data_IF_501113448551
#
_entry.id   IF_501113448551
#
_cell.length_a   1.000
_cell.length_b   1.000
_cell.length_c   1.000
_cell.angle_alpha   90.00
_cell.angle_beta   90.00
_cell.angle_gamma   90.00
#
_symmetry.space_group_name_H-M   'P 1'
#
loop_
_entity.id
_entity.type
_entity.pdbx_description
1 polymer ?
#
# COMPACT_ATOMS: atom_id res chain seq x y z
N UNK A 1 1.19 5.41 -3.38
CA UNK A 1 0.96 4.18 -3.51
C UNK A 1 0.05 3.46 -4.71
N UNK A 2 -1.35 3.79 -4.57
CA UNK A 2 -2.27 2.70 -5.40
C UNK A 2 -2.20 3.96 -6.88
N UNK A 3 -1.99 5.37 -6.55
CA UNK A 3 -1.67 5.94 -7.93
C UNK A 3 -0.45 5.19 -8.85
N UNK A 4 0.97 5.38 -7.97
CA UNK A 4 2.09 4.79 -9.22
C UNK A 4 1.59 2.93 -9.35
N UNK A 5 0.64 2.20 -8.68
CA UNK A 5 0.41 0.70 -8.94
C UNK A 5 -0.55 1.04 -10.38
N UNK A 6 -1.38 1.95 -10.30
CA UNK A 6 -2.05 2.30 -11.40
C UNK A 6 -1.42 2.55 -13.03
N UNK A 7 -0.50 3.99 -12.63
CA UNK A 7 0.53 4.14 -13.84
C UNK A 7 1.23 3.00 -14.34
N UNK A 8 1.29 2.14 -13.30
CA UNK A 8 2.49 1.05 -13.43
C UNK A 8 3.77 1.15 -13.60
N UNK A 9 4.09 2.33 -12.99
CA UNK A 9 5.58 2.92 -12.98
C UNK A 9 6.35 2.41 -11.37
N UNK A 10 5.40 1.64 -10.42
CA UNK A 10 5.75 1.30 -9.23
C UNK A 10 5.32 -0.24 -9.16
N UNK A 11 6.13 -1.14 -8.25
CA UNK A 11 5.49 -2.78 -7.78
C UNK A 11 5.41 -2.24 -6.17
N UNK A 12 4.87 -2.65 -5.61
CA UNK A 12 4.10 -2.52 -4.27
C UNK A 12 4.40 -3.08 -3.47
N UNK A 13 5.47 -3.43 -2.09
CA UNK A 13 6.10 -3.89 -1.52
C UNK A 13 5.65 -3.79 -0.49
N UNK A 14 5.02 -5.09 0.52
CA UNK A 14 4.96 -5.46 1.98
C UNK A 14 3.77 -6.24 2.25
N UNK A 15 2.47 -6.30 3.42
CA UNK A 15 1.55 -6.86 3.55
C UNK A 15 1.11 -6.93 2.35
N UNK A 16 -0.60 -7.67 2.61
CA UNK A 16 -1.26 -8.17 1.42
C UNK A 16 -2.14 -6.82 0.82
N UNK A 17 -2.63 -5.66 1.54
CA UNK A 17 -2.80 -4.60 1.69
C UNK A 17 -2.70 -3.63 2.88
N UNK A 18 -2.60 -2.31 2.65
CA UNK A 18 -3.03 -0.95 3.26
C UNK A 18 -3.79 -1.22 4.61
N UNK A 19 -4.06 0.37 5.20
CA UNK A 19 -4.98 0.16 6.17
C UNK A 19 -6.92 0.02 5.21
N UNK A 20 -6.22 0.72 4.27
CA UNK A 20 -7.67 1.03 3.80
C UNK A 20 -8.56 2.42 4.09
N UNK A 21 -7.95 3.32 4.59
CA UNK A 21 -8.39 4.40 4.40
C UNK A 21 -9.02 5.29 3.11
N UNK A 22 -9.99 5.55 2.76
CA UNK A 22 -10.42 6.32 1.61
C UNK A 22 -11.50 7.43 1.71
N UNK A 23 -11.54 7.95 2.99
CA UNK A 23 -12.33 8.78 3.55
C UNK A 23 -11.76 10.37 3.64
N UNK A 24 -12.06 11.37 3.44
CA UNK A 24 -11.69 12.64 3.41
C UNK A 24 -12.81 12.86 4.89
N UNK A 25 -12.15 13.75 6.18
CA UNK A 25 -12.67 14.42 7.35
C UNK A 25 -12.60 15.37 7.37
N UNK A 26 -13.72 16.61 7.78
CA UNK A 26 -13.56 18.03 7.77
C UNK A 26 -14.39 18.19 9.01
N UNK A 27 -13.32 19.13 10.10
CA UNK A 27 -13.68 19.89 11.02
C UNK A 27 -14.81 21.13 10.84
N UNK A 28 -15.72 21.07 11.39
CA UNK A 28 -17.02 22.23 11.46
C UNK A 28 -16.42 23.30 11.70
N UNK A 29 -15.94 23.69 12.76
CA UNK A 29 -15.51 24.99 13.28
C UNK A 29 -14.06 25.10 13.82
N UNK A 30 -13.34 25.66 13.04
CA UNK A 30 -11.78 25.25 13.37
C UNK A 30 -11.60 26.92 14.19
N UNK A 31 -12.27 27.89 15.16
CA UNK A 31 -12.24 29.03 15.83
C UNK A 31 -11.61 28.11 17.34
N UNK A 32 -10.79 28.87 17.78
CA UNK A 32 -9.65 28.43 18.57
C UNK A 32 -10.59 28.49 20.25
N UNK A 33 -11.83 29.68 19.70
CA UNK A 33 -12.54 29.80 21.25
C UNK A 33 -14.22 28.98 21.26
N UNK A 34 -14.15 28.29 20.04
CA UNK A 34 -15.29 27.09 20.03
C UNK A 34 -15.53 26.11 21.33
N UNK A 35 -16.51 25.94 21.94
CA UNK A 35 -16.47 25.06 22.97
C UNK A 35 -16.68 24.00 22.64
N UNK A 36 -16.95 23.61 21.07
CA UNK A 36 -17.62 22.20 20.68
C UNK A 36 -17.37 22.38 19.24
N UNK A 37 -17.16 20.86 18.55
CA UNK A 37 -16.50 20.97 17.19
C UNK A 37 -17.74 19.69 17.04
N UNK A 38 -17.52 19.48 15.33
CA UNK A 38 -18.02 17.83 15.09
C UNK A 38 -16.53 17.91 13.66
N UNK A 39 -16.29 16.60 13.69
CA UNK A 39 -15.46 16.00 12.57
C UNK A 39 -16.08 15.20 11.98
N UNK A 40 -16.17 15.25 10.81
CA UNK A 40 -17.81 14.43 9.84
C UNK A 40 -16.65 14.06 8.61
N UNK A 41 -17.21 13.07 7.71
CA UNK A 41 -16.41 12.61 6.84
C UNK A 41 -17.65 13.09 5.80
N UNK A 42 -16.61 14.11 4.93
CA UNK A 42 -17.06 14.56 3.99
C UNK A 42 -17.02 14.25 2.42
N UNK A 43 -16.22 13.44 1.90
CA UNK A 43 -15.76 12.99 0.83
C UNK A 43 -15.13 11.40 0.96
N UNK A 44 -14.56 11.32 -0.18
CA UNK A 44 -14.40 9.92 -0.78
C UNK A 44 -13.19 9.92 -1.63
N UNK A 45 -12.02 9.31 -1.89
CA UNK A 45 -10.60 9.84 -2.40
C UNK A 45 -10.89 8.61 -3.64
N UNK A 46 -10.69 8.80 -4.57
CA UNK A 46 -11.02 7.71 -5.81
C UNK A 46 -9.15 8.19 -6.52
N UNK A 47 -8.72 7.39 -7.47
CA UNK A 47 -7.61 7.16 -8.14
C UNK A 47 -8.27 7.46 -9.32
N UNK A 48 -6.65 8.03 -10.50
CA UNK A 48 -7.11 7.77 -11.96
C UNK A 48 -8.11 6.90 -12.89
N UNK A 49 -7.51 5.72 -12.42
CA UNK A 49 -8.31 4.04 -12.39
C UNK A 49 -10.08 4.54 -12.04
N UNK A 50 -10.62 5.25 -11.22
CA UNK A 50 -11.32 4.89 -10.73
C UNK A 50 -11.88 4.01 -9.43
N UNK A 51 -10.56 3.63 -8.77
CA UNK A 51 -10.63 2.67 -7.79
C UNK A 51 -10.21 3.71 -6.56
N UNK A 52 -11.51 3.19 -5.58
CA UNK A 52 -11.35 3.77 -4.35
C UNK A 52 -10.42 2.42 -3.16
N UNK A 53 -9.52 3.26 -2.11
CA UNK A 53 -8.70 2.43 -1.17
C UNK A 53 -9.87 1.96 -0.07
N UNK A 54 -11.07 2.66 -0.30
CA UNK A 54 -11.41 2.59 1.46
C UNK A 54 -12.16 0.81 1.51
N UNK A 55 -11.98 0.99 2.77
CA UNK A 55 -11.83 -0.80 2.81
C UNK A 55 -10.94 -1.81 2.64
N UNK A 56 -10.89 -1.33 1.34
CA UNK A 56 -9.97 -2.63 0.47
C UNK A 56 -8.20 -2.50 0.51
N UNK A 57 -7.20 -1.22 0.53
CA UNK A 57 -6.31 -0.50 0.53
C UNK A 57 -6.30 -0.55 -0.98
N UNK A 58 -4.72 -0.28 -0.50
CA UNK A 58 -3.94 -0.69 -1.76
C UNK A 58 -3.58 -2.10 -1.39
N UNK A 59 -3.51 -2.85 -2.81
CA UNK A 59 -3.22 -4.37 -2.97
C UNK A 59 -1.61 -4.24 -3.02
N UNK A 60 -0.84 -5.14 -2.01
CA UNK A 60 0.58 -5.31 -2.47
C UNK A 60 0.59 -6.21 -3.42
N UNK A 61 1.46 -5.67 -4.59
CA UNK A 61 2.09 -6.74 -5.55
C UNK A 61 2.95 -7.82 -5.41
N UNK A 62 3.96 -7.30 -4.70
CA UNK A 62 4.60 -8.89 -3.71
C UNK A 62 4.79 -8.48 -2.35
N UNK A 63 4.02 -9.68 -1.52
CA UNK A 63 3.82 -10.07 0.12
C UNK A 63 5.55 -10.05 0.63
N UNK A 64 5.19 -8.93 1.55
CA UNK A 64 6.64 -8.87 2.67
C UNK A 64 6.23 -8.74 4.00
N UNK A 65 5.67 -10.05 4.88
CA UNK A 65 4.99 -9.28 5.85
C UNK A 65 5.69 -8.65 7.10
N UNK A 66 4.68 -7.70 7.21
CA UNK A 66 5.66 -7.06 8.49
C UNK A 66 5.31 -7.61 9.89
N UNK A 67 5.35 -6.44 10.73
CA UNK A 67 5.01 -7.30 11.81
C UNK A 67 3.09 -7.17 12.64
N UNK A 68 2.85 -6.36 11.76
CA UNK A 68 1.00 -5.87 11.69
C UNK A 68 0.57 -7.25 10.70
N UNK A 69 1.14 -8.19 9.99
CA UNK A 69 0.31 -9.07 8.96
C UNK A 69 -0.76 -9.87 9.49
N UNK A 70 -0.35 -10.24 10.95
CA UNK A 70 -0.81 -11.53 11.39
C UNK A 70 -2.19 -10.83 12.09
N UNK A 71 -1.94 -9.37 12.61
CA UNK A 71 -3.22 -8.84 13.39
C UNK A 71 -4.22 -8.10 12.17
N UNK A 72 -5.47 -8.09 12.95
CA UNK A 72 -6.78 -7.56 11.86
C UNK A 72 -7.32 -6.41 12.14
N UNK A 73 -6.06 -5.76 11.31
CA UNK A 73 -5.73 -4.19 11.11
C UNK A 73 -6.21 -3.67 9.91
N UNK A 74 -7.07 -2.50 10.07
CA UNK A 74 -7.47 -1.81 8.87
C UNK A 74 -8.96 -1.20 8.89
N UNK A 75 -9.30 -0.22 8.14
CA UNK A 75 -10.76 0.50 8.11
C UNK A 75 -12.20 -0.54 7.95
N UNK A 76 -12.03 -2.14 7.44
CA UNK A 76 -12.23 -2.98 7.47
C UNK A 76 -13.05 -3.78 8.65
N UNK A 77 -11.89 -2.87 9.66
CA UNK A 77 -12.12 -3.81 10.96
C UNK A 77 -13.30 -2.12 11.88
N UNK A 78 -13.73 -1.44 11.64
CA UNK A 78 -14.22 -0.42 12.50
C UNK A 78 -15.60 -0.76 12.77
N UNK A 79 -16.24 -0.43 13.83
CA UNK A 79 -17.33 -0.74 13.95
C UNK A 79 -18.49 -0.43 12.63
N UNK A 80 -18.67 0.91 11.85
CA UNK A 80 -19.34 1.81 10.88
C UNK A 80 -18.42 2.25 10.25
N UNK A 81 -17.58 1.46 9.15
CA UNK A 81 -16.95 1.59 7.83
C UNK A 81 -17.58 2.09 6.94
N UNK A 82 -17.45 3.15 6.18
CA UNK A 82 -18.38 3.39 4.85
C UNK A 82 -17.80 1.90 3.81
N UNK A 83 -18.64 1.75 2.79
CA UNK A 83 -18.59 0.35 2.05
C UNK A 83 -17.68 1.29 1.23
N UNK A 84 -17.17 0.13 0.04
CA UNK A 84 -16.18 0.60 -0.84
C UNK A 84 -16.77 0.96 -2.14
N UNK A 85 -16.87 1.94 -2.94
CA UNK A 85 -17.15 2.46 -4.13
C UNK A 85 -15.82 2.64 -5.16
N UNK A 86 -16.47 2.48 -6.99
CA UNK A 86 -15.94 3.13 -7.71
C UNK A 86 -16.30 3.73 -8.83
N UNK A 87 -15.54 4.54 -9.36
CA UNK A 87 -15.81 5.51 -10.17
C UNK A 87 -15.72 5.18 -11.89
N UNK A 88 -16.80 5.07 -12.72
CA UNK A 88 -16.50 4.59 -13.99
C UNK A 88 -15.95 5.75 -14.97
N UNK A 89 -15.33 5.00 -15.87
CA UNK A 89 -14.98 5.99 -16.96
C UNK A 89 -15.75 7.21 -17.50
N UNK A 90 -16.83 6.79 -17.09
CA UNK A 90 -18.32 7.51 -17.87
C UNK A 90 -18.58 8.71 -16.84
N UNK A 91 -17.87 8.78 -15.85
CA UNK A 91 -17.71 9.44 -14.17
C UNK A 91 -16.77 10.80 -14.86
N UNK A 92 -15.43 10.46 -15.52
CA UNK A 92 -14.36 11.12 -15.58
C UNK A 92 -14.76 11.99 -16.99
N UNK A 93 -15.55 10.99 -18.35
CA UNK A 93 -15.86 11.98 -19.04
C UNK A 93 -16.98 13.08 -18.83
N UNK A 94 -17.84 12.83 -17.69
CA UNK A 94 -18.36 14.00 -17.61
C UNK A 94 -17.86 15.02 -16.65
N UNK A 95 -16.96 14.96 -15.86
CA UNK A 95 -16.13 15.95 -15.29
C UNK A 95 -15.45 16.65 -16.49
N UNK A 96 -15.13 16.32 -17.54
CA UNK A 96 -14.53 17.00 -18.70
C UNK A 96 -15.50 18.14 -19.47
N UNK A 97 -16.96 17.99 -19.04
CA UNK A 97 -17.50 19.01 -19.91
C UNK A 97 -18.05 20.09 -18.88
N UNK A 98 -17.16 20.59 -18.40
CA UNK A 98 -17.27 21.86 -17.27
C UNK A 98 -17.52 22.87 -18.57
N UNK A 99 -18.57 24.08 -18.30
CA UNK A 99 -18.94 24.95 -19.21
C UNK A 99 -17.65 25.72 -19.61
N UNK A 100 -17.61 25.91 -20.98
CA UNK A 100 -15.88 26.29 -21.54
C UNK A 100 -15.88 27.99 -20.87
N UNK A 101 -14.77 27.82 -19.98
CA UNK A 101 -14.12 28.85 -19.96
C UNK A 101 -12.92 29.25 -20.05
N UNK A 102 -12.23 29.60 -20.71
CA UNK A 102 -10.74 29.51 -21.20
C UNK A 102 -10.26 27.98 -20.96
N UNK A 103 -9.98 27.09 -22.65
CA UNK A 103 -9.98 25.99 -22.76
C UNK A 103 -8.25 25.80 -22.30
N UNK A 104 -7.57 26.69 -22.32
CA UNK A 104 -6.33 26.45 -21.67
C UNK A 104 -6.50 26.59 -20.25
N UNK A 105 -7.06 25.93 -19.55
CA UNK A 105 -7.45 25.03 -18.16
C UNK A 105 -7.29 23.28 -18.31
N UNK A 106 -8.95 22.99 -19.37
CA UNK A 106 -9.14 22.04 -19.50
C UNK A 106 -7.85 20.97 -20.08
N UNK A 107 -7.02 21.37 -20.65
CA UNK A 107 -5.86 20.46 -20.86
C UNK A 107 -5.38 20.84 -19.93
N UNK A 108 -4.80 21.32 -18.98
CA UNK A 108 -3.67 21.37 -17.75
C UNK A 108 -4.31 21.02 -16.37
N UNK A 109 -5.65 20.40 -16.67
CA UNK A 109 -6.68 19.96 -15.37
C UNK A 109 -7.20 18.57 -15.44
N UNK A 110 -7.35 18.00 -16.67
CA UNK A 110 -8.12 17.17 -16.80
C UNK A 110 -7.06 15.80 -16.21
N UNK A 111 -7.97 15.04 -15.45
CA UNK A 111 -7.30 13.96 -15.48
C UNK A 111 -7.89 12.75 -15.89
N UNK A 112 -7.24 11.91 -17.45
CA UNK A 112 -7.73 11.38 -17.89
C UNK A 112 -8.08 9.71 -17.31
N UNK A 113 -9.35 9.37 -17.38
CA UNK A 113 -9.26 8.06 -16.62
C UNK A 113 -8.18 7.06 -17.19
N UNK A 114 -7.64 6.56 -16.25
CA UNK A 114 -6.80 5.81 -16.62
C UNK A 114 -7.03 4.31 -16.46
N UNK A 115 -6.88 4.19 -17.95
CA UNK A 115 -6.95 2.38 -18.00
C UNK A 115 -5.60 1.70 -17.37
N UNK A 116 -5.95 0.32 -16.94
CA UNK A 116 -4.86 -0.31 -16.19
C UNK A 116 -3.48 -0.48 -17.57
N UNK A 117 -2.94 -0.37 -17.60
CA UNK A 117 -1.61 -0.43 -18.29
C UNK A 117 -0.35 -1.84 -18.13
N UNK A 118 -0.43 -2.65 -18.70
CA UNK A 118 0.99 -3.67 -18.36
C UNK A 118 2.03 -2.87 -18.22
N UNK A 119 3.04 -2.65 -17.57
CA UNK A 119 4.40 -2.28 -17.48
C UNK A 119 5.58 -3.24 -17.77
N UNK A 120 6.11 -3.12 -18.46
CA UNK A 120 7.53 -3.80 -17.96
C UNK A 120 7.51 -4.35 -16.89
N UNK A 121 7.43 -3.36 -15.60
CA UNK A 121 7.67 -3.93 -14.29
C UNK A 121 6.79 -4.80 -13.89
N UNK A 122 5.27 -5.04 -14.13
CA UNK A 122 4.19 -5.91 -13.67
C UNK A 122 4.54 -6.90 -14.97
N UNK A 123 5.24 -7.14 -15.94
CA UNK A 123 5.64 -8.38 -16.24
C UNK A 123 6.76 -9.51 -16.06
N UNK A 124 7.24 -8.27 -15.20
CA UNK A 124 8.38 -9.26 -13.66
C UNK A 124 8.15 -9.85 -13.23
N UNK A 125 6.82 -9.29 -12.63
CA UNK A 125 5.90 -9.83 -11.44
C UNK A 125 5.83 -11.02 -10.86
N UNK A 126 5.89 -12.39 -11.84
CA UNK A 126 5.79 -13.50 -11.50
C UNK A 126 6.74 -14.31 -11.19
N UNK A 127 7.78 -13.62 -11.68
CA UNK A 127 9.42 -14.08 -11.39
C UNK A 127 9.54 -13.68 -10.09
N UNK A 128 9.40 -12.28 -10.06
CA UNK A 128 9.91 -11.18 -8.66
C UNK A 128 9.62 -11.97 -7.93
N UNK A 129 7.73 -12.43 -7.35
CA UNK A 129 7.22 -12.98 -6.43
C UNK A 129 7.93 -14.49 -6.19
N UNK A 130 7.63 -15.12 -7.46
CA UNK A 130 8.59 -16.80 -6.65
C UNK A 130 10.19 -16.02 -6.03
N UNK A 131 10.87 -15.57 -6.83
CA UNK A 131 12.49 -15.51 -6.01
C UNK A 131 12.14 -14.61 -4.22
N UNK A 132 11.08 -14.19 -4.05
CA UNK A 132 11.08 -13.28 -2.94
C UNK A 132 10.15 -13.95 -2.41
N UNK A 133 9.28 -14.89 -2.33
CA UNK A 133 9.03 -16.54 -1.59
C UNK A 133 9.83 -17.02 -1.26
N UNK A 134 11.13 -17.59 -1.99
CA UNK A 134 11.61 -18.54 -2.02
C UNK A 134 12.94 -17.71 -0.77
N UNK A 135 13.40 -16.72 -1.09
CA UNK A 135 14.44 -15.83 0.23
C UNK A 135 13.42 -15.63 1.20
N UNK A 136 12.44 -15.65 1.39
CA UNK A 136 11.14 -15.04 2.78
C UNK A 136 11.29 -16.73 3.08
N UNK A 137 11.21 -17.62 2.27
CA UNK A 137 11.06 -19.38 2.68
C UNK A 137 12.42 -19.84 3.58
N UNK A 138 13.66 -19.26 2.73
CA UNK A 138 14.97 -19.77 3.12
C UNK A 138 15.66 -18.87 4.47
N UNK A 139 15.03 -17.33 4.23
CA UNK A 139 15.67 -16.72 5.36
C UNK A 139 15.23 -17.41 6.81
N UNK A 140 16.11 -17.93 7.76
CA UNK A 140 15.97 -18.54 9.18
C UNK A 140 15.61 -17.28 9.96
N UNK A 141 16.01 -15.90 9.87
CA UNK A 141 15.56 -14.86 10.66
C UNK A 141 14.29 -14.61 10.33
N UNK A 142 14.16 -14.52 9.11
CA UNK A 142 12.47 -13.98 8.79
C UNK A 142 11.09 -15.22 9.09
N UNK A 143 11.94 -16.54 9.02
CA UNK A 143 10.76 -17.71 9.54
C UNK A 143 10.66 -17.51 10.99
N UNK A 144 11.49 -17.16 11.91
CA UNK A 144 11.55 -17.02 13.24
C UNK A 144 10.82 -15.93 13.63
N UNK A 145 10.96 -14.52 12.81
CA UNK A 145 9.72 -13.48 12.58
C UNK A 145 8.73 -13.72 12.33
N UNK A 146 8.23 -14.38 11.81
CA UNK A 146 6.73 -15.13 11.26
C UNK A 146 6.46 -15.74 12.52
N UNK A 147 7.08 -16.28 13.37
CA UNK A 147 6.90 -17.46 14.30
C UNK A 147 6.09 -16.32 15.12
N UNK A 148 6.96 -15.24 15.58
CA UNK A 148 6.86 -14.75 16.62
C UNK A 148 5.89 -13.74 17.07
N UNK A 149 5.19 -12.66 15.29
CA UNK A 149 4.31 -12.54 14.99
C UNK A 149 2.98 -13.16 15.14
N UNK A 150 2.75 -14.68 14.66
CA UNK A 150 2.31 -15.70 15.29
C UNK A 150 1.46 -16.17 16.49
N UNK A 151 2.66 -15.51 17.96
CA UNK A 151 2.47 -15.40 18.99
C UNK A 151 3.33 -16.57 19.15
N UNK A 152 4.69 -17.15 18.87
CA UNK A 152 5.32 -17.89 19.01
C UNK A 152 6.16 -16.87 20.54
N UNK A 153 6.39 -17.27 22.00
CA UNK A 153 7.17 -16.62 22.97
C UNK A 153 8.33 -17.29 23.23
N UNK A 154 9.86 -16.88 22.84
CA UNK A 154 11.13 -17.79 22.85
C UNK A 154 11.25 -17.80 24.32
N UNK A 155 11.90 -18.72 25.16
CA UNK A 155 12.47 -18.62 26.37
C UNK A 155 12.99 -17.24 26.79
N UNK A 156 13.36 -17.03 27.43
CA UNK A 156 13.54 -15.82 28.47
C UNK A 156 14.52 -16.22 29.06
N UNK A 157 15.64 -15.62 28.47
CA UNK A 157 16.91 -15.99 29.44
C UNK A 157 17.04 -14.34 30.29
N UNK A 158 17.27 -15.23 31.74
CA UNK A 158 17.03 -14.60 33.02
C UNK A 158 18.03 -13.05 33.11
N UNK A 159 18.03 -12.91 31.99
CA UNK A 159 18.71 -11.25 32.32
C UNK A 159 18.26 -10.36 30.77
N UNK A 160 17.66 -9.95 30.36
CA UNK A 160 16.99 -9.42 29.41
C UNK A 160 15.92 -8.70 29.50
N UNK A 161 14.94 -7.51 29.40
CA UNK A 161 13.68 -7.14 28.91
C UNK A 161 12.96 -7.99 27.51
N UNK A 162 11.90 -8.20 27.61
CA UNK A 162 10.99 -8.65 26.37
C UNK A 162 11.64 -8.24 25.39
N UNK A 163 12.07 -6.56 25.29
CA UNK A 163 12.30 -6.06 23.87
C UNK A 163 13.52 -6.19 23.45
N UNK A 164 14.29 -6.96 24.41
CA UNK A 164 16.18 -6.79 23.93
C UNK A 164 15.95 -8.41 23.59
N UNK A 165 15.37 -9.31 24.09
CA UNK A 165 15.57 -10.48 23.83
C UNK A 165 14.60 -10.95 22.06
N UNK A 166 13.85 -10.31 22.12
CA UNK A 166 13.73 -10.26 20.89
C UNK A 166 14.15 -9.74 19.45
N UNK A 167 15.06 -8.87 19.76
CA UNK A 167 15.93 -7.55 18.88
C UNK A 167 17.01 -8.61 18.38
N UNK A 168 17.41 -9.11 19.36
CA UNK A 168 18.71 -10.02 19.12
C UNK A 168 18.55 -11.29 18.25
N UNK A 169 17.18 -12.07 18.68
CA UNK A 169 17.13 -12.99 17.67
C UNK A 169 16.58 -12.95 16.43
N UNK A 170 16.08 -11.73 15.81
CA UNK A 170 16.00 -11.07 14.60
C UNK A 170 16.93 -10.39 13.55
N UNK A 171 18.16 -10.34 14.71
CA UNK A 171 19.21 -9.32 13.97
C UNK A 171 18.83 -7.78 14.31
N UNK A 172 19.90 -7.22 14.37
CA UNK A 172 19.33 -5.71 14.40
C UNK A 172 18.60 -4.69 13.01
N UNK A 173 18.83 -5.91 11.81
CA UNK A 173 18.76 -5.02 10.63
C UNK A 173 16.96 -5.50 10.28
N UNK A 174 16.41 -4.55 9.50
CA UNK A 174 15.35 -4.21 9.02
C UNK A 174 15.22 -5.15 7.65
N UNK A 175 14.61 -6.36 8.20
CA UNK A 175 14.31 -7.51 7.38
C UNK A 175 12.81 -7.42 6.29
N UNK A 176 12.34 -6.37 6.38
CA UNK A 176 11.46 -6.27 5.17
C UNK A 176 12.13 -5.30 4.38
N UNK A 177 12.90 -4.24 4.45
CA UNK A 177 13.72 -3.04 3.78
C UNK A 177 14.91 -3.90 2.83
N UNK A 178 15.31 -5.00 3.71
CA UNK A 178 16.57 -6.19 3.31
C UNK A 178 15.68 -7.09 1.87
N UNK A 179 14.30 -7.33 2.03
CA UNK A 179 14.11 -8.61 0.88
C UNK A 179 13.42 -7.18 -0.17
N UNK A 180 13.01 -6.09 0.39
CA UNK A 180 12.81 -5.05 -0.47
C UNK A 180 13.94 -4.57 -1.64
N UNK A 181 15.24 -4.55 -1.07
CA UNK A 181 16.39 -3.80 -1.80
C UNK A 181 16.99 -5.60 -2.92
N UNK A 182 16.78 -6.83 -2.04
CA UNK A 182 17.00 -8.11 -3.14
C UNK A 182 16.00 -7.55 -4.12
N UNK A 183 14.62 -7.10 -4.13
CA UNK A 183 13.37 -7.41 -5.15
C UNK A 183 14.02 -5.95 -6.42
N UNK A 184 14.66 -5.14 -5.79
CA UNK A 184 15.05 -3.85 -6.84
C UNK A 184 16.59 -4.30 -7.52
N UNK A 185 17.37 -5.46 -6.73
CA UNK A 185 18.37 -5.75 -7.67
C UNK A 185 17.77 -6.84 -8.61
N UNK A 186 16.76 -7.75 -8.10
CA UNK A 186 16.23 -8.61 -9.04
C UNK A 186 15.78 -7.70 -10.89
N UNK A 187 15.15 -6.63 -9.85
CA UNK A 187 14.25 -5.90 -11.33
C UNK A 187 15.57 -5.47 -12.41
N UNK A 188 16.32 -5.01 -11.63
CA UNK A 188 17.44 -4.39 -12.38
C UNK A 188 18.19 -5.66 -13.38
N UNK A 189 18.30 -6.70 -12.47
CA UNK A 189 19.10 -7.84 -13.34
C UNK A 189 17.94 -8.28 -14.31
N UNK A 190 16.53 -8.33 -14.22
CA UNK A 190 16.07 -8.55 -15.47
C UNK A 190 15.58 -8.05 -16.17
N UNK A 191 15.69 -6.56 -15.73
CA UNK A 191 15.95 -5.64 -17.38
C UNK A 191 16.95 -5.45 -17.92
N UNK A 192 18.33 -5.44 -17.49
CA UNK A 192 19.05 -5.92 -18.21
C UNK A 192 19.57 -7.37 -18.97
N UNK A 193 18.70 -8.42 -19.19
CA UNK A 193 18.75 -9.49 -19.32
C UNK A 193 17.71 -9.44 -20.71
N UNK A 194 16.67 -8.54 -20.72
CA UNK A 194 15.72 -8.19 -21.23
C UNK A 194 15.84 -6.80 -21.63
N UNK A 195 16.19 -6.12 -22.01
CA UNK A 195 16.60 -4.47 -22.42
C UNK A 195 15.49 -4.47 -23.24
N UNK A 196 14.89 -3.81 -23.39
CA UNK A 196 13.56 -3.29 -25.08
C UNK A 196 14.23 -3.44 -25.68
N UNK A 197 13.73 -4.16 -26.92
CA UNK A 197 13.08 -3.22 -28.33
C UNK A 197 12.35 -2.23 -28.26
#
# INVERSE_FOLDING_TARGET
AQALQDYGVALIVGDERTYGKGSMQFQTITDDKAKAFFKVTVGRYYTASGRSPQIQGVQGDILVPTAFFPYNIGEKYLEYPLSNDHLSGDVFHSLMNIKQGSYHDVARFAVPYLKPRESQWRQMLPTLIRNSRERIESNQNYQFFLKVGNGYAPKRVKSQNRSDTAKENYGASDLQIQESVEIVKDMIQLHHQNPLR
#
